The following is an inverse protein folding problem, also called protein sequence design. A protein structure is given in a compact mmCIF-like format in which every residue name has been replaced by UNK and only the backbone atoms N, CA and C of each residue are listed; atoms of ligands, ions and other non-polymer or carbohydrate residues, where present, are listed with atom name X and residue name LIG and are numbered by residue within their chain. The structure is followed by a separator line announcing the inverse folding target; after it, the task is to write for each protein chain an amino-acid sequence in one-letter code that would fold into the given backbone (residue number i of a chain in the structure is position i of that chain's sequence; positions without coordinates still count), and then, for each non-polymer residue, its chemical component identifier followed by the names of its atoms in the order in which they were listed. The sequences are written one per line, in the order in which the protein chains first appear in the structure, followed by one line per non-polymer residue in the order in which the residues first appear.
data_IF_860967836634
#
_entry.id   IF_860967836634
#
_cell.length_a   1.000
_cell.length_b   1.000
_cell.length_c   1.000
_cell.angle_alpha   90.00
_cell.angle_beta   90.00
_cell.angle_gamma   90.00
#
_symmetry.space_group_name_H-M   'P 1'
#
loop_
_entity.id
_entity.type
_entity.pdbx_description
1 polymer ?
#
# COMPACT_ATOMS: atom_id res chain seq x y z
N UNK A 1 -39.78 -3.48 -5.08
CA UNK A 1 -39.04 -1.76 -5.54
C UNK A 1 -38.20 -1.56 -4.16
N UNK A 2 -37.61 -2.27 -3.99
CA UNK A 2 -35.99 -2.28 -2.64
C UNK A 2 -35.17 -0.75 -3.22
N UNK A 3 -35.55 -0.05 -2.23
CA UNK A 3 -34.35 1.18 -2.47
C UNK A 3 -33.16 1.41 -2.35
N UNK A 4 -32.39 1.51 -3.58
CA UNK A 4 -31.42 2.04 -3.95
C UNK A 4 -30.99 2.79 -2.88
N UNK A 5 -30.25 2.93 -1.71
CA UNK A 5 -29.74 3.92 -0.93
C UNK A 5 -28.79 4.43 -1.76
N UNK A 6 -28.49 5.84 -2.24
CA UNK A 6 -27.44 6.22 -2.76
C UNK A 6 -26.31 6.92 -1.76
N UNK A 7 -25.35 6.33 -1.14
CA UNK A 7 -24.37 7.13 -1.33
C UNK A 7 -23.59 6.52 -0.89
N UNK A 8 -22.27 6.44 -1.29
CA UNK A 8 -21.11 5.51 -1.06
C UNK A 8 -20.12 6.57 -0.20
N UNK A 9 -20.20 6.57 1.39
CA UNK A 9 -19.83 6.91 2.16
C UNK A 9 -18.62 7.17 2.75
N UNK A 10 -18.07 6.29 1.51
CA UNK A 10 -16.32 6.09 1.43
C UNK A 10 -15.23 7.31 1.21
N UNK A 11 -15.77 8.25 0.51
CA UNK A 11 -15.37 9.65 -0.11
C UNK A 11 -15.45 10.43 0.64
N UNK A 12 -16.45 10.55 1.41
CA UNK A 12 -16.55 11.11 2.47
C UNK A 12 -15.72 10.50 4.15
N UNK A 13 -15.35 9.65 4.18
CA UNK A 13 -14.24 9.01 5.11
C UNK A 13 -13.30 9.35 4.85
N UNK A 14 -13.26 8.83 3.45
CA UNK A 14 -11.40 9.29 2.86
C UNK A 14 -10.96 10.55 2.69
N UNK A 15 -11.95 12.26 2.65
CA UNK A 15 -11.95 12.77 3.08
C UNK A 15 -11.42 13.46 4.55
N UNK A 16 -12.02 12.88 5.43
CA UNK A 16 -12.10 12.83 7.17
C UNK A 16 -11.03 12.37 7.93
N UNK A 17 -10.38 11.18 7.19
CA UNK A 17 -8.94 10.75 7.53
C UNK A 17 -8.00 11.64 6.79
N UNK A 18 -7.92 11.79 5.71
CA UNK A 18 -7.04 12.42 5.29
C UNK A 18 -6.92 14.20 5.98
N UNK A 19 -8.35 14.69 6.16
CA UNK A 19 -8.02 16.03 7.54
C UNK A 19 -7.31 15.74 8.36
N UNK A 20 -7.83 14.77 8.79
CA UNK A 20 -7.38 14.34 10.30
C UNK A 20 -5.96 14.34 10.49
N UNK A 21 -5.27 13.46 9.24
CA UNK A 21 -4.06 13.31 8.93
C UNK A 21 -3.28 14.81 8.45
N UNK A 22 -4.00 15.49 7.83
CA UNK A 22 -3.63 16.71 7.72
C UNK A 22 -3.64 17.99 8.50
N UNK A 23 -4.15 18.12 9.75
CA UNK A 23 -4.06 18.69 10.93
C UNK A 23 -2.73 18.22 11.56
N UNK A 24 -2.01 17.13 11.34
CA UNK A 24 -0.58 16.37 11.67
C UNK A 24 0.89 16.51 10.95
N UNK A 25 0.37 16.55 9.63
CA UNK A 25 1.46 15.87 8.40
C UNK A 25 1.78 17.23 8.30
N UNK A 26 3.29 17.41 8.30
CA UNK A 26 4.37 18.43 7.84
C UNK A 26 3.92 18.76 6.09
N UNK A 27 3.95 17.87 5.41
CA UNK A 27 3.96 18.20 4.16
C UNK A 27 3.11 16.94 3.29
N UNK A 28 2.54 17.13 1.93
CA UNK A 28 2.24 16.17 0.85
C UNK A 28 3.25 15.17 0.65
N UNK A 29 3.03 14.16 0.34
CA UNK A 29 4.28 13.29 0.31
C UNK A 29 3.79 12.90 -1.46
N UNK A 30 5.02 12.56 -2.12
CA UNK A 30 5.06 12.48 -3.20
C UNK A 30 4.98 10.65 -3.53
N UNK A 31 5.38 9.93 -2.89
CA UNK A 31 5.77 8.30 -2.64
C UNK A 31 4.57 8.00 -1.60
N UNK A 32 4.13 7.02 -1.65
CA UNK A 32 3.36 6.25 -0.80
C UNK A 32 4.16 5.07 -0.43
N UNK A 33 4.16 4.25 0.59
CA UNK A 33 5.02 3.17 0.70
C UNK A 33 4.60 1.84 2.11
N UNK A 34 4.38 0.82 1.68
CA UNK A 34 3.74 0.15 2.58
C UNK A 34 4.75 -1.55 2.59
N UNK A 35 5.08 -1.56 4.36
CA UNK A 35 6.17 -1.88 4.72
C UNK A 35 5.96 -3.17 4.90
N UNK A 36 6.31 -4.37 4.13
CA UNK A 36 6.06 -6.15 4.83
C UNK A 36 6.75 -6.54 5.72
N UNK A 37 6.12 -7.94 6.40
CA UNK A 37 6.77 -8.24 7.72
C UNK A 37 8.64 -8.32 7.63
N UNK A 38 8.83 -7.66 8.38
CA UNK A 38 10.53 -7.69 8.47
C UNK A 38 10.89 -6.52 8.02
N UNK A 39 10.57 -5.67 7.85
CA UNK A 39 10.82 -4.44 6.52
C UNK A 39 10.37 -2.64 7.84
N UNK A 40 10.20 -3.32 8.79
CA UNK A 40 9.98 -1.98 9.69
C UNK A 40 11.02 -0.93 9.37
N UNK A 41 12.11 -1.44 9.75
CA UNK A 41 12.97 -0.47 9.66
C UNK A 41 13.52 0.53 9.08
N UNK A 42 12.83 0.64 7.52
CA UNK A 42 13.14 1.71 7.31
C UNK A 42 12.65 3.28 7.71
N UNK A 43 11.69 2.52 8.49
CA UNK A 43 11.03 4.45 9.23
C UNK A 43 12.31 4.87 9.80
N UNK A 44 13.31 4.12 10.04
CA UNK A 44 14.45 4.57 11.10
C UNK A 44 14.97 5.42 10.14
N UNK A 45 15.42 5.10 8.77
CA UNK A 45 15.76 6.43 7.70
C UNK A 45 15.36 7.26 7.47
N UNK A 46 14.34 7.94 8.00
CA UNK A 46 13.55 9.06 7.26
C UNK A 46 13.97 10.14 8.36
N UNK A 47 13.77 11.14 7.14
CA UNK A 47 14.60 12.60 8.28
C UNK A 47 12.89 13.39 8.65
N UNK A 48 13.08 14.45 9.19
CA UNK A 48 11.89 14.92 9.70
C UNK A 48 10.86 14.56 10.05
N UNK A 49 10.66 13.16 10.55
CA UNK A 49 9.44 12.36 11.01
C UNK A 49 8.74 13.11 11.87
N UNK A 50 7.05 12.92 11.19
CA UNK A 50 6.10 12.50 11.92
C UNK A 50 5.34 11.35 11.94
N UNK A 51 5.23 10.83 12.85
CA UNK A 51 3.80 9.77 13.54
C UNK A 51 2.81 9.80 13.43
N UNK A 52 1.92 9.08 13.11
CA UNK A 52 0.31 9.08 13.55
C UNK A 52 -0.04 7.87 13.52
N UNK A 53 -0.54 7.49 14.98
CA UNK A 53 -1.08 6.19 15.32
C UNK A 53 -2.46 5.86 14.34
N UNK A 54 -2.26 4.54 13.93
CA UNK A 54 -3.81 4.25 13.03
C UNK A 54 -5.26 4.61 13.96
N UNK A 55 -5.14 4.43 15.01
CA UNK A 55 -6.02 4.59 16.06
C UNK A 55 -6.54 6.03 15.89
N UNK A 56 -5.63 6.72 16.18
CA UNK A 56 -6.19 8.30 15.48
C UNK A 56 -6.61 8.68 14.65
N UNK A 57 -6.62 8.12 13.46
CA UNK A 57 -6.88 8.31 12.12
C UNK A 57 -8.78 7.64 12.14
N UNK A 58 -9.48 8.62 11.59
CA UNK A 58 -10.93 8.25 11.57
C UNK A 58 -10.80 6.99 10.52
N UNK A 59 -11.78 6.06 10.97
CA UNK A 59 -12.10 4.69 9.63
C UNK A 59 -11.05 3.89 9.18
N UNK A 60 -9.88 4.36 10.24
CA UNK A 60 -8.61 2.82 10.04
C UNK A 60 -8.87 2.10 11.13
N UNK A 61 -8.41 0.71 10.20
CA UNK A 61 -8.61 -0.61 10.91
C UNK A 61 -7.34 -0.26 12.02
N UNK A 62 -7.42 -1.28 13.30
CA UNK A 62 -6.12 -1.74 14.31
C UNK A 62 -5.46 -2.87 13.49
N UNK A 63 -4.16 -2.26 13.55
CA UNK A 63 -3.27 -3.23 13.70
C UNK A 63 -3.25 -4.42 14.84
N UNK A 64 -3.51 -5.37 14.25
CA UNK A 64 -3.50 -6.79 15.20
C UNK A 64 -2.72 -7.81 15.15
N UNK A 65 -1.76 -7.62 14.25
CA UNK A 65 -0.19 -8.44 14.15
C UNK A 65 0.52 -8.17 15.07
N UNK A 66 1.58 -8.48 16.35
CA UNK A 66 2.72 -8.57 16.82
C UNK A 66 3.83 -7.36 16.09
N UNK A 67 4.28 -7.97 14.57
CA UNK A 67 5.16 -7.14 13.87
C UNK A 67 4.61 -5.99 13.48
N UNK A 68 3.69 -5.26 13.73
CA UNK A 68 3.06 -4.24 12.41
C UNK A 68 3.32 -2.69 13.89
N UNK A 69 3.63 -1.93 14.00
CA UNK A 69 3.71 -0.81 14.94
C UNK A 69 2.51 0.07 14.63
N UNK A 70 1.83 -0.47 13.20
CA UNK A 70 0.57 0.70 13.60
C UNK A 70 0.39 1.96 13.68
N UNK A 71 1.19 2.56 12.74
CA UNK A 71 1.41 3.82 12.70
C UNK A 71 1.72 4.28 11.18
N UNK A 72 1.11 5.42 10.68
CA UNK A 72 1.12 6.30 9.66
C UNK A 72 2.50 6.94 9.91
N UNK A 73 3.84 6.87 8.92
CA UNK A 73 4.95 7.76 9.35
C UNK A 73 5.07 8.69 7.90
N UNK A 74 4.93 9.99 8.25
CA UNK A 74 5.59 11.01 7.49
C UNK A 74 6.90 11.19 7.60
N UNK A 75 7.86 11.32 6.23
CA UNK A 75 9.12 11.36 6.84
C UNK A 75 9.63 11.78 4.69
N UNK A 76 11.12 12.23 5.02
CA UNK A 76 12.10 12.05 3.59
C UNK A 76 13.00 11.41 4.39
N UNK A 77 12.74 10.66 2.25
CA UNK A 77 13.84 9.11 2.38
C UNK A 77 14.35 9.53 0.72
N UNK A 78 15.67 10.02 0.88
CA UNK A 78 16.44 10.49 -0.67
C UNK A 78 16.13 11.26 -0.84
N UNK A 79 15.62 12.65 -0.41
CA UNK A 79 15.33 13.92 -1.05
C UNK A 79 14.01 13.60 -1.01
N UNK A 80 12.80 12.83 -0.75
CA UNK A 80 11.55 12.39 -1.30
C UNK A 80 10.93 12.49 -0.16
N UNK A 81 9.65 13.13 -0.55
CA UNK A 81 8.23 13.33 0.18
C UNK A 81 7.88 12.03 0.54
N UNK A 82 7.80 11.20 1.69
CA UNK A 82 6.56 10.02 1.55
C UNK A 82 6.07 10.09 2.73
N UNK A 83 4.88 8.87 2.72
CA UNK A 83 4.23 8.14 4.12
C UNK A 83 4.22 6.96 3.99
N UNK A 84 4.56 6.40 4.75
CA UNK A 84 4.91 5.18 5.29
C UNK A 84 3.79 4.56 5.91
N UNK A 85 3.43 3.12 5.72
CA UNK A 85 2.44 2.35 6.33
C UNK A 85 3.26 1.20 7.58
N UNK A 86 3.72 2.01 8.48
CA UNK A 86 4.65 1.14 9.40
C UNK A 86 3.39 0.11 10.33
N UNK A 87 3.29 -1.20 9.57
CA UNK A 87 2.36 -1.64 9.50
C UNK A 87 1.31 -2.13 8.84
N UNK A 88 1.01 -2.97 8.11
CA UNK A 88 -0.54 -2.86 7.47
C UNK A 88 -1.86 -3.84 7.77
N UNK A 89 -2.82 -3.93 7.44
CA UNK A 89 -3.59 -4.87 7.34
C UNK A 89 -3.96 -6.21 6.22
N UNK A 90 -4.03 -7.51 7.11
CA UNK A 90 -4.50 -8.32 5.67
C UNK A 90 -5.81 -8.89 6.19
N UNK A 91 -6.00 -9.56 4.93
CA UNK A 91 -7.68 -10.25 4.99
C UNK A 91 -7.89 -11.30 5.91
N UNK A 92 -6.89 -12.25 6.37
CA UNK A 92 -7.08 -13.14 6.91
C UNK A 92 -7.02 -12.91 8.11
N UNK A 93 -6.90 -11.63 8.85
CA UNK A 93 -7.17 -11.11 10.19
C UNK A 93 -8.55 -10.74 10.23
N UNK A 94 -9.57 -10.93 9.13
CA UNK A 94 -10.98 -11.18 9.26
C UNK A 94 -11.33 -9.49 8.92
N UNK A 95 -10.42 -8.53 8.27
CA UNK A 95 -10.58 -6.94 7.91
C UNK A 95 -11.34 -7.63 6.25
N UNK A 96 -12.55 -6.66 6.65
CA UNK A 96 -12.49 -6.49 4.51
C UNK A 96 -11.61 -6.42 3.75
N UNK A 97 -11.50 -6.02 2.59
CA UNK A 97 -10.62 -5.63 1.78
C UNK A 97 -11.00 -4.23 1.27
N UNK A 98 -12.01 -3.63 1.50
CA UNK A 98 -12.48 -2.20 2.02
C UNK A 98 -11.25 -1.52 3.00
N UNK A 99 -11.86 -2.28 3.89
CA UNK A 99 -11.11 -1.78 5.64
C UNK A 99 -9.39 -2.00 5.15
N UNK A 100 -8.75 -2.97 4.40
CA UNK A 100 -7.56 -3.43 3.67
C UNK A 100 -7.16 -2.34 3.10
N UNK A 101 -7.28 -1.68 1.77
CA UNK A 101 -7.50 -0.96 0.95
C UNK A 101 -7.59 0.21 1.66
N UNK A 102 -8.15 0.91 2.51
CA UNK A 102 -8.60 2.27 2.46
C UNK A 102 -7.68 2.70 2.58
N UNK A 103 -6.61 2.62 3.32
CA UNK A 103 -5.05 3.10 3.71
C UNK A 103 -4.43 3.44 2.15
N UNK A 104 -4.71 3.10 1.15
CA UNK A 104 -4.05 3.36 -0.13
C UNK A 104 -4.89 4.16 -0.73
N UNK A 105 -6.40 4.45 -0.40
CA UNK A 105 -7.13 5.78 -0.76
C UNK A 105 -6.93 6.98 -0.45
N UNK A 106 -7.11 6.51 1.34
CA UNK A 106 -6.32 7.80 2.06
C UNK A 106 -4.92 8.77 1.48
N UNK A 107 -3.87 7.84 1.24
CA UNK A 107 -2.45 8.05 0.62
C UNK A 107 -2.81 8.97 -0.84
N UNK A 108 -3.68 8.67 -1.81
CA UNK A 108 -4.05 8.81 -2.77
C UNK A 108 -4.89 10.43 -2.63
N UNK A 109 -5.43 10.46 -1.59
CA UNK A 109 -5.82 12.09 -1.22
C UNK A 109 -4.98 12.79 -0.74
N UNK A 110 -3.80 12.11 -0.05
CA UNK A 110 -2.86 13.56 0.72
C UNK A 110 -2.04 13.24 -0.74
N UNK A 111 -2.29 13.33 -1.70
CA UNK A 111 -1.42 13.48 -2.86
C UNK A 111 -0.09 12.39 -3.56
N UNK A 112 -0.27 11.12 -2.67
CA UNK A 112 1.15 10.20 -3.20
C UNK A 112 0.59 9.83 -4.93
N UNK A 113 1.72 9.45 -5.74
CA UNK A 113 1.54 9.67 -6.91
C UNK A 113 2.10 8.06 -7.04
N UNK A 114 3.26 7.91 -6.32
CA UNK A 114 3.74 6.24 -6.28
C UNK A 114 2.91 5.53 -5.28
N UNK A 115 3.11 4.26 -5.32
CA UNK A 115 2.64 3.69 -4.36
C UNK A 115 3.76 2.14 -4.37
N UNK A 116 4.69 2.39 -3.40
CA UNK A 116 5.72 1.06 -3.61
C UNK A 116 4.99 0.33 -2.46
N UNK A 117 5.06 -1.04 -2.73
CA UNK A 117 4.57 -2.41 -1.43
C UNK A 117 5.78 -3.52 -1.69
N UNK A 118 5.83 -3.46 -0.84
CA UNK A 118 6.75 -4.74 -0.11
C UNK A 118 5.90 -6.16 0.48
N UNK A 119 6.34 -7.14 0.35
CA UNK A 119 5.74 -8.18 1.10
C UNK A 119 6.86 -9.35 1.48
N UNK A 120 6.44 -10.69 2.10
CA UNK A 120 7.19 -11.63 2.23
C UNK A 120 6.03 -12.63 1.89
N UNK A 121 6.88 -13.54 0.99
CA UNK A 121 6.60 -14.68 -0.04
C UNK A 121 7.39 -15.78 0.34
N UNK A 122 6.14 -16.98 -0.58
CA UNK A 122 7.45 -18.33 -0.66
C UNK A 122 7.52 -17.99 -1.98
N UNK A 123 8.77 -18.97 -2.20
CA UNK A 123 9.27 -18.52 -3.86
C UNK A 123 8.29 -19.98 -4.33
N UNK A 124 7.95 -19.90 -4.87
CA UNK A 124 7.52 -21.05 -6.28
C UNK A 124 8.58 -21.42 -7.49
N UNK A 125 9.18 -20.45 -7.87
CA UNK A 125 10.11 -20.80 -9.31
C UNK A 125 11.53 -21.76 -8.57
N UNK A 126 11.73 -22.30 -8.59
CA UNK A 126 12.88 -23.40 -8.45
C UNK A 126 13.99 -22.64 -8.60
N UNK A 127 14.38 -21.76 -9.14
CA UNK A 127 15.43 -21.01 -9.31
C UNK A 127 15.52 -19.84 -8.38
N UNK A 128 14.29 -19.74 -7.74
CA UNK A 128 14.47 -18.51 -6.03
C UNK A 128 15.08 -19.44 -4.80
N UNK A 129 15.61 -18.67 -4.03
CA UNK A 129 16.56 -18.75 -3.26
C UNK A 129 15.71 -17.97 -1.75
N UNK A 130 15.94 -18.25 -0.53
CA UNK A 130 15.93 -17.52 0.54
C UNK A 130 16.17 -16.51 0.68
N UNK A 131 15.79 -15.30 0.36
CA UNK A 131 16.60 -14.23 0.63
C UNK A 131 16.53 -13.51 -0.40
N UNK A 132 16.59 -13.95 -2.03
CA UNK A 132 15.65 -13.39 -2.97
C UNK A 132 15.17 -11.74 -2.98
N UNK A 133 15.67 -11.02 -3.70
CA UNK A 133 14.60 -9.88 -3.55
C UNK A 133 13.71 -10.52 -5.23
N UNK A 134 12.54 -9.99 -5.39
CA UNK A 134 11.62 -10.17 -6.48
C UNK A 134 10.83 -9.45 -7.01
N UNK A 135 11.34 -8.74 -7.96
CA UNK A 135 10.36 -7.61 -8.96
C UNK A 135 9.15 -8.18 -9.06
N UNK A 136 7.43 -7.92 -8.21
CA UNK A 136 6.69 -7.89 -9.58
C UNK A 136 6.92 -7.30 -10.69
N UNK A 137 6.21 -7.79 -11.45
CA UNK A 137 6.02 -7.39 -12.34
C UNK A 137 4.63 -8.14 -13.30
N UNK A 138 3.75 -8.40 -12.15
CA UNK A 138 2.59 -9.28 -12.70
C UNK A 138 2.01 -9.76 -11.69
N UNK A 139 0.47 -10.55 -11.26
CA UNK A 139 0.00 -10.57 -10.37
C UNK A 139 -1.13 -11.60 -10.53
N UNK A 140 -0.94 -12.51 -10.08
CA UNK A 140 -2.69 -13.22 -10.33
C UNK A 140 -3.49 -13.15 -8.75
N UNK A 141 -5.09 -13.15 -8.82
CA UNK A 141 -5.42 -12.42 -7.94
C UNK A 141 -6.55 -13.82 -8.02
N UNK A 142 -5.97 -14.65 -6.49
CA UNK A 142 -6.38 -16.06 -6.16
C UNK A 142 -7.25 -16.14 -4.52
N UNK A 143 -7.75 -14.52 -4.28
CA UNK A 143 -8.24 -14.29 -3.14
C UNK A 143 -9.72 -14.68 -3.01
N UNK A 144 -10.31 -14.54 -4.42
CA UNK A 144 -11.74 -14.83 -4.53
C UNK A 144 -12.51 -14.02 -4.33
N UNK A 145 -11.60 -12.90 -3.84
CA UNK A 145 -12.55 -11.40 -3.62
C UNK A 145 -11.77 -10.24 -3.89
N UNK A 146 -12.09 -9.04 -4.38
CA UNK A 146 -11.85 -7.98 -5.11
C UNK A 146 -12.13 -6.46 -4.17
N UNK A 147 -11.49 -5.85 -4.24
CA UNK A 147 -11.89 -4.54 -3.18
C UNK A 147 -12.29 -3.32 -4.09
N UNK A 148 -12.89 -3.38 -4.87
CA UNK A 148 -13.89 -2.35 -6.27
C UNK A 148 -15.22 -3.37 -6.33
N UNK A 149 -15.58 -4.21 -6.06
CA UNK A 149 -16.89 -4.88 -5.49
C UNK A 149 -17.59 -4.16 -4.92
N UNK A 150 -18.78 -3.79 -5.58
CA UNK A 150 -20.16 -2.74 -4.93
C UNK A 150 -20.09 -1.31 -5.85
N UNK A 151 -20.42 -0.55 -5.83
CA UNK A 151 -21.03 1.04 -6.42
C UNK A 151 -19.67 1.68 -6.75
N UNK A 152 -19.34 1.97 -7.72
CA UNK A 152 -18.51 2.74 -8.45
C UNK A 152 -18.79 4.42 -8.04
N UNK A 153 -17.61 5.09 -7.44
CA UNK A 153 -17.54 5.99 -7.29
C UNK A 153 -16.62 6.90 -8.26
N UNK A 154 -16.88 7.94 -9.30
CA UNK A 154 -16.31 8.10 -10.47
C UNK A 154 -15.35 9.10 -10.21
N UNK A 155 -15.14 9.92 -9.03
CA UNK A 155 -14.37 10.58 -8.38
C UNK A 155 -13.07 10.13 -8.12
N UNK A 156 -13.25 8.40 -7.61
CA UNK A 156 -12.18 7.72 -7.07
C UNK A 156 -11.76 7.04 -8.08
N UNK A 157 -12.18 6.71 -9.52
CA UNK A 157 -11.44 5.88 -10.84
C UNK A 157 -12.55 5.55 -11.51
N UNK A 158 -11.89 4.79 -12.33
CA UNK A 158 -12.56 4.43 -13.63
C UNK A 158 -13.45 2.94 -12.83
N UNK A 159 -14.89 2.60 -13.29
CA UNK A 159 -15.41 1.82 -13.00
C UNK A 159 -14.66 0.47 -13.34
N UNK A 160 -14.07 0.69 -14.63
CA UNK A 160 -13.26 -0.73 -14.99
C UNK A 160 -11.58 -0.73 -15.29
N UNK A 161 -10.94 -0.96 -14.30
CA UNK A 161 -9.71 -0.60 -14.39
C UNK A 161 -8.95 -1.30 -15.32
N UNK A 162 -8.52 -0.84 -16.35
CA UNK A 162 -7.28 -1.63 -16.74
C UNK A 162 -5.89 -2.44 -16.28
N UNK A 163 -5.55 -3.38 -16.69
CA UNK A 163 -4.19 -4.35 -15.77
C UNK A 163 -3.61 -4.75 -16.35
N UNK A 164 -3.29 -4.20 -17.90
CA UNK A 164 -2.51 -4.56 -18.71
C UNK A 164 -0.84 -4.25 -18.01
N UNK A 165 -0.61 -3.04 -17.69
CA UNK A 165 0.22 -2.57 -16.57
C UNK A 165 -0.05 -2.10 -15.21
N UNK A 166 -0.45 -2.73 -14.17
CA UNK A 166 -0.49 -2.78 -12.97
C UNK A 166 0.84 -2.21 -12.59
N UNK A 167 2.00 -3.14 -12.97
CA UNK A 167 3.15 -2.45 -12.10
C UNK A 167 3.82 -1.86 -12.69
N UNK A 168 4.06 -0.37 -12.69
CA UNK A 168 5.23 0.21 -13.83
C UNK A 168 6.36 0.43 -14.44
N UNK A 169 6.26 -0.70 -15.58
CA UNK A 169 7.43 -1.01 -16.55
C UNK A 169 8.99 0.27 -15.94
N UNK A 170 8.55 1.74 -15.96
CA UNK A 170 9.55 2.54 -15.35
C UNK A 170 10.12 2.33 -14.25
N UNK A 171 9.36 1.88 -12.88
CA UNK A 171 9.58 1.76 -12.15
C UNK A 171 10.57 0.94 -11.44
N UNK A 172 9.66 -0.57 -12.26
CA UNK A 172 10.77 -1.75 -12.62
C UNK A 172 12.65 -1.30 -13.08
N UNK A 173 12.55 -0.86 -14.15
CA UNK A 173 13.83 -0.50 -14.50
C UNK A 173 14.77 0.44 -13.47
N UNK A 174 13.81 1.58 -12.76
CA UNK A 174 14.95 2.23 -12.02
C UNK A 174 15.00 1.25 -10.67
N UNK A 175 14.28 0.11 -10.28
CA UNK A 175 14.94 -0.50 -9.41
C UNK A 175 15.96 -1.86 -9.94
N UNK A 176 16.11 -2.43 -11.48
CA UNK A 176 16.83 -3.02 -11.78
C UNK A 176 18.35 -2.13 -11.84
N UNK A 177 17.90 -1.18 -12.11
CA UNK A 177 19.35 0.07 -12.76
C UNK A 177 19.99 0.14 -11.18
N UNK A 178 19.25 0.45 -10.04
CA UNK A 178 19.96 0.38 -8.89
C UNK A 178 20.78 -0.89 -8.20
N UNK A 179 19.75 -1.93 -8.64
CA UNK A 179 20.05 -3.40 -8.54
C UNK A 179 21.40 -3.90 -8.54
N UNK A 180 21.95 -3.27 -10.07
CA UNK A 180 23.26 -3.55 -10.83
C UNK A 180 24.36 -2.73 -10.40
N UNK A 181 24.11 -1.58 -10.06
CA UNK A 181 24.69 -0.54 -9.75
C UNK A 181 25.39 -0.84 -8.24
N UNK A 182 24.51 -1.30 -7.44
CA UNK A 182 24.64 -1.51 -6.00
C UNK A 182 25.05 -3.46 -6.05
N UNK A 183 25.39 -4.16 -6.89
CA UNK A 183 25.92 -5.40 -7.31
C UNK A 183 24.50 -6.09 -6.40
N UNK A 184 23.30 -5.92 -6.51
CA UNK A 184 22.33 -6.96 -5.48
C UNK A 184 21.16 -7.64 -6.84
N UNK A 185 21.30 -8.89 -5.99
CA UNK A 185 20.73 -9.65 -7.09
C UNK A 185 19.43 -9.27 -6.85
N UNK A 186 18.37 -9.13 -7.99
CA UNK A 186 17.26 -9.15 -8.05
C UNK A 186 16.52 -9.96 -8.67
N UNK A 187 14.89 -10.69 -8.92
CA UNK A 187 15.07 -11.50 -10.09
C UNK A 187 13.04 -10.60 -10.24
N UNK A 188 12.79 -11.20 -11.80
CA UNK A 188 11.75 -11.04 -11.73
C UNK A 188 10.28 -11.64 -11.46
N UNK A 189 8.71 -11.67 -11.14
CA UNK A 189 8.49 -12.52 -11.50
C UNK A 189 6.82 -12.33 -11.20
N UNK A 190 5.60 -12.77 -10.93
CA UNK A 190 4.36 -12.96 -11.18
C UNK A 190 4.09 -13.49 -9.34
N UNK A 191 3.23 -11.87 -8.93
CA UNK A 191 3.20 -12.71 -7.92
C UNK A 191 1.07 -12.97 -7.63
N UNK A 192 1.10 -14.19 -7.11
CA UNK A 192 -0.10 -15.13 -6.51
C UNK A 192 -0.40 -14.53 -5.25
N UNK A 193 -1.62 -13.52 -5.14
CA UNK A 193 -2.18 -13.53 -3.14
C UNK A 193 -3.41 -14.47 -3.58
N UNK A 194 -3.21 -15.25 -2.42
CA UNK A 194 -3.88 -16.12 -1.74
C UNK A 194 -4.64 -15.19 -0.28
N UNK A 195 -5.88 -15.77 0.31
CA UNK A 195 -6.26 -15.26 1.67
C UNK A 195 -5.14 -15.32 2.52
N UNK A 196 -4.82 -17.01 2.64
CA UNK A 196 -4.34 -16.84 3.72
C UNK A 196 -3.45 -18.73 3.71
#
# INVERSE_FOLDING_TARGET
MSSKAPRSNLFQQISKSARAIWEKAAFRPDIAIILGTGLGNLTKRLTKQISISYESIPNFPASTVVSHAGRLVFGVLGGKKVAVMDGRFHYYEGYSLDQVTFPVRVMRKLGAKILIVSNAAGGMNLGYKKGDIVLIEDHINFMGVNPLIGPNDERLGLRFPDMSEPYSKRLISIAEKVAQEKRISVKRGVYIGVSG
#
